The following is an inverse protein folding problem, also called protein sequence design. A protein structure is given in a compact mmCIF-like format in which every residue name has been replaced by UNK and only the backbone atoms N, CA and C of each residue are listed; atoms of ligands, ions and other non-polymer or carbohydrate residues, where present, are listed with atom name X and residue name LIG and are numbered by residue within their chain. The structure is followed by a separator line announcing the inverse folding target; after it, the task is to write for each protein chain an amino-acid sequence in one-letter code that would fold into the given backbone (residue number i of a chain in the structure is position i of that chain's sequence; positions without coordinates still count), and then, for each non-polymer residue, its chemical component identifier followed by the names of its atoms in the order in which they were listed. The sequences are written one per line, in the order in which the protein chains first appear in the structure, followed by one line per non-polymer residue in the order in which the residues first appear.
data_IF_729080506976
#
_entry.id   IF_729080506976
#
_cell.length_a   1.000
_cell.length_b   1.000
_cell.length_c   1.000
_cell.angle_alpha   90.00
_cell.angle_beta   90.00
_cell.angle_gamma   90.00
#
_symmetry.space_group_name_H-M   'P 1'
#
loop_
_entity.id
_entity.type
_entity.pdbx_description
1 polymer ?
#
# COMPACT_ATOMS: atom_id res chain seq x y z
N UNK A 1 28.31 -13.66 21.42
CA UNK A 1 27.13 -12.82 22.32
C UNK A 1 26.47 -12.06 20.77
N UNK A 2 25.45 -11.76 20.18
CA UNK A 2 24.74 -11.04 18.93
C UNK A 2 23.57 -10.41 20.03
N UNK A 3 23.44 -8.95 19.32
CA UNK A 3 22.67 -8.35 19.70
C UNK A 3 21.77 -8.30 18.62
N UNK A 4 19.87 -8.24 18.99
CA UNK A 4 18.62 -8.23 17.98
C UNK A 4 17.97 -6.49 18.20
N UNK A 5 17.93 -5.90 17.65
CA UNK A 5 17.62 -4.75 17.76
C UNK A 5 16.25 -4.34 16.27
N UNK A 6 15.40 -2.77 16.53
CA UNK A 6 14.44 -2.50 15.13
C UNK A 6 15.50 -1.58 14.82
N UNK A 7 15.43 -1.04 13.74
CA UNK A 7 16.37 0.20 13.20
C UNK A 7 14.86 0.88 13.43
N UNK A 8 15.43 2.86 13.33
CA UNK A 8 14.38 3.24 13.86
C UNK A 8 13.52 3.63 12.40
N UNK A 9 12.21 4.68 12.76
CA UNK A 9 11.64 4.82 11.89
C UNK A 9 11.84 5.72 10.85
N UNK A 10 13.35 6.60 11.06
CA UNK A 10 13.60 7.67 10.74
C UNK A 10 14.65 7.03 9.22
N UNK A 11 14.81 7.31 7.72
CA UNK A 11 15.44 6.87 6.36
C UNK A 11 16.56 8.04 6.61
N UNK A 12 17.63 7.07 6.10
CA UNK A 12 18.75 8.19 5.74
C UNK A 12 20.08 6.81 6.10
N UNK A 13 21.74 7.40 6.64
CA UNK A 13 23.22 6.96 6.59
C UNK A 13 22.95 6.59 8.21
N UNK A 14 23.14 5.34 8.57
CA UNK A 14 23.44 5.21 10.05
C UNK A 14 25.03 4.25 10.01
N UNK A 15 25.38 4.29 11.55
CA UNK A 15 26.83 3.64 11.79
C UNK A 15 26.79 3.13 12.94
N UNK A 16 26.98 1.78 12.96
CA UNK A 16 27.03 1.25 13.83
C UNK A 16 28.56 1.14 14.19
N UNK A 17 28.20 1.95 15.84
CA UNK A 17 29.76 2.06 16.43
C UNK A 17 30.20 1.33 17.46
N UNK A 18 30.97 0.48 17.25
CA UNK A 18 31.75 0.04 18.96
C UNK A 18 32.71 0.62 19.70
N UNK A 19 32.68 1.51 20.37
CA UNK A 19 34.21 1.93 21.03
C UNK A 19 34.34 0.83 22.74
N UNK A 20 35.14 0.51 22.83
CA UNK A 20 35.44 -0.60 24.11
C UNK A 20 36.78 0.55 24.92
N UNK A 21 36.77 1.26 25.37
CA UNK A 21 37.75 1.98 26.07
C UNK A 21 37.86 1.72 27.93
N UNK A 22 38.63 0.69 28.06
CA UNK A 22 38.89 0.87 29.61
C UNK A 22 40.07 0.26 30.12
N UNK A 23 40.66 0.46 31.05
CA UNK A 23 41.96 0.84 31.95
C UNK A 23 42.82 -0.82 31.87
N UNK A 24 43.54 -0.96 31.14
CA UNK A 24 44.09 -2.60 31.34
C UNK A 24 43.84 -3.24 30.05
N UNK A 25 42.95 -2.89 29.19
CA UNK A 25 42.92 -3.18 27.80
C UNK A 25 43.05 -2.67 26.71
N UNK A 26 43.41 -2.71 25.33
CA UNK A 26 43.58 -2.30 24.37
C UNK A 26 42.19 -1.53 23.73
N UNK A 27 42.78 0.11 23.37
CA UNK A 27 41.23 0.08 22.87
C UNK A 27 40.94 -0.24 21.62
N UNK A 28 39.65 -0.42 21.45
CA UNK A 28 38.89 -1.24 20.31
C UNK A 28 37.81 -0.31 19.72
N UNK A 29 38.06 0.03 18.54
CA UNK A 29 37.21 0.80 17.71
C UNK A 29 36.39 0.52 16.82
N UNK A 30 35.30 0.21 16.57
CA UNK A 30 34.79 -0.38 14.77
C UNK A 30 33.82 0.41 14.57
N UNK A 31 33.74 1.10 13.23
CA UNK A 31 32.59 1.98 12.69
C UNK A 31 31.84 1.69 11.66
N UNK A 32 31.13 0.64 11.54
CA UNK A 32 29.86 -0.05 9.85
C UNK A 32 28.93 1.18 9.55
N UNK A 33 29.54 1.83 8.58
CA UNK A 33 28.21 2.27 8.11
C UNK A 33 27.33 1.79 7.09
N UNK A 34 25.66 2.00 7.56
CA UNK A 34 24.95 1.20 7.09
C UNK A 34 23.83 2.20 6.30
N UNK A 35 23.25 1.98 5.24
CA UNK A 35 21.95 2.83 4.70
C UNK A 35 20.62 1.63 4.95
N UNK A 36 19.24 3.11 5.73
CA UNK A 36 18.25 2.48 6.21
C UNK A 36 17.44 3.39 4.94
N UNK A 37 17.27 1.91 3.90
CA UNK A 37 16.21 2.84 2.70
C UNK A 37 14.56 2.60 3.40
N UNK A 38 13.50 3.48 2.79
CA UNK A 38 12.41 3.77 3.03
C UNK A 38 11.37 2.33 2.50
N UNK A 39 10.39 2.01 2.70
CA UNK A 39 9.79 1.08 2.40
C UNK A 39 8.89 1.33 0.72
N UNK A 40 9.22 0.32 -0.04
CA UNK A 40 8.82 0.86 -1.36
C UNK A 40 7.56 0.36 -1.57
N UNK A 41 6.75 0.85 -3.09
CA UNK A 41 5.48 0.82 -3.06
C UNK A 41 4.51 -0.45 -3.09
N UNK A 42 5.69 -1.44 -3.17
CA UNK A 42 5.23 -3.17 -3.23
C UNK A 42 5.25 -3.61 -1.44
N UNK A 43 5.80 -3.03 -1.08
CA UNK A 43 6.05 -3.60 0.61
C UNK A 43 5.22 -3.30 1.60
N UNK A 44 4.05 -1.90 1.06
CA UNK A 44 2.75 -1.57 1.62
C UNK A 44 1.61 -2.48 1.69
N UNK A 45 1.09 -2.55 2.93
CA UNK A 45 0.16 -3.90 3.33
C UNK A 45 -1.33 -3.22 1.99
N UNK A 46 -1.74 -4.12 1.46
CA UNK A 46 -3.00 -4.11 0.47
C UNK A 46 -3.87 -4.62 1.14
N UNK A 47 -5.25 -4.94 0.67
CA UNK A 47 -5.99 -5.06 1.43
C UNK A 47 -6.82 -4.97 2.65
N UNK A 48 -6.72 -3.81 3.16
CA UNK A 48 -6.93 -3.36 4.25
C UNK A 48 -8.40 -3.61 4.91
N UNK A 49 -8.94 -3.90 5.91
CA UNK A 49 -10.23 -4.33 6.16
C UNK A 49 -10.79 -2.85 6.28
N UNK A 50 -10.23 -2.09 6.79
CA UNK A 50 -11.06 -0.71 6.83
C UNK A 50 -11.66 -0.32 5.74
N UNK A 51 -10.78 -0.32 4.63
CA UNK A 51 -10.68 0.08 3.19
C UNK A 51 -11.45 -0.87 1.93
N UNK A 52 -12.62 -1.90 2.73
CA UNK A 52 -13.32 -2.55 2.35
C UNK A 52 -14.84 -2.30 1.56
N UNK A 53 -15.32 -0.84 2.21
CA UNK A 53 -16.20 0.01 1.82
C UNK A 53 -15.96 0.90 0.56
N UNK A 54 -14.78 1.17 0.46
CA UNK A 54 -14.26 1.84 -0.78
C UNK A 54 -13.94 1.18 -1.68
N UNK A 55 -13.53 -0.34 -1.96
CA UNK A 55 -13.41 -1.51 -2.99
C UNK A 55 -14.61 -1.84 -3.53
N UNK A 56 -15.40 -2.20 -2.57
CA UNK A 56 -16.59 -2.39 -3.26
C UNK A 56 -17.78 -1.53 -3.93
N UNK A 57 -17.34 -0.20 -3.30
CA UNK A 57 -18.06 0.83 -4.29
C UNK A 57 -17.36 1.10 -5.45
N UNK A 58 -16.41 0.61 -5.97
CA UNK A 58 -15.78 0.88 -7.51
C UNK A 58 -16.15 -0.31 -8.35
N UNK A 59 -16.20 -1.61 -7.41
CA UNK A 59 -16.90 -2.57 -8.18
C UNK A 59 -18.17 -2.74 -8.22
N UNK A 60 -19.02 -2.06 -7.94
CA UNK A 60 -20.68 -1.36 -7.50
C UNK A 60 -20.77 -0.71 -8.93
N UNK A 61 -19.98 1.05 -9.14
CA UNK A 61 -20.17 1.98 -9.83
C UNK A 61 -19.65 0.78 -11.39
N UNK A 62 -18.68 0.00 -11.34
CA UNK A 62 -18.35 -0.52 -12.53
C UNK A 62 -19.45 -1.55 -13.41
N UNK A 63 -20.36 -2.50 -12.02
CA UNK A 63 -21.42 -3.42 -12.56
C UNK A 63 -22.34 -2.40 -12.95
N UNK A 64 -22.76 -1.39 -12.46
CA UNK A 64 -23.90 -0.54 -12.56
C UNK A 64 -23.76 0.13 -13.92
N UNK A 65 -22.64 0.65 -14.20
CA UNK A 65 -22.51 0.99 -15.61
C UNK A 65 -22.19 -0.10 -16.65
N UNK A 66 -21.84 -0.95 -16.77
CA UNK A 66 -22.01 -2.27 -17.50
C UNK A 66 -23.59 -2.84 -17.30
N UNK A 67 -24.25 -2.57 -16.50
CA UNK A 67 -25.83 -2.94 -16.57
C UNK A 67 -26.54 -1.76 -17.40
N UNK A 68 -26.30 -0.68 -16.86
CA UNK A 68 -27.28 0.56 -17.52
C UNK A 68 -26.81 0.55 -18.78
N UNK A 69 -25.50 0.36 -19.62
CA UNK A 69 -25.67 0.13 -20.90
C UNK A 69 -26.04 -0.76 -21.88
N UNK A 70 -26.39 -2.40 -20.53
CA UNK A 70 -27.25 -3.16 -21.60
C UNK A 70 -28.93 -2.69 -21.35
N UNK A 71 -29.10 -1.73 -20.27
CA UNK A 71 -30.54 -1.93 -19.98
C UNK A 71 -30.93 -0.44 -21.14
N UNK A 72 -30.08 0.57 -21.19
CA UNK A 72 -30.19 1.37 -22.22
C UNK A 72 -30.66 0.62 -23.91
N UNK A 73 -29.56 0.13 -23.81
CA UNK A 73 -28.86 0.00 -25.21
C UNK A 73 -30.25 -1.64 -25.92
N UNK A 74 -31.06 -2.04 -25.06
CA UNK A 74 -32.16 -2.47 -25.20
C UNK A 74 -33.70 -2.06 -24.50
N UNK A 75 -33.46 -0.62 -24.01
CA UNK A 75 -34.65 0.07 -23.87
C UNK A 75 -35.43 -0.14 -24.96
N UNK A 76 -36.72 -0.41 -25.59
CA UNK A 76 -38.12 -0.24 -26.08
C UNK A 76 -39.30 0.54 -25.45
N UNK A 77 -38.83 1.62 -26.07
CA UNK A 77 -40.25 2.60 -26.10
C UNK A 77 -41.39 2.07 -26.64
N UNK A 78 -42.30 1.54 -26.18
CA UNK A 78 -43.61 0.88 -26.75
C UNK A 78 -44.28 2.27 -27.61
N UNK A 79 -44.20 2.00 -28.82
CA UNK A 79 -45.17 2.94 -29.45
C UNK A 79 -46.63 3.45 -29.33
N UNK A 80 -46.77 4.25 -29.25
CA UNK A 80 -48.43 4.76 -28.81
C UNK A 80 -49.14 4.09 -30.10
N UNK A 81 -49.68 2.90 -30.10
CA UNK A 81 -50.92 2.05 -31.34
C UNK A 81 -51.26 3.36 -31.88
N UNK A 82 -50.68 3.05 -33.24
CA UNK A 82 -51.71 4.63 -34.26
C UNK A 82 -52.63 3.82 -34.47
N UNK A 83 -53.73 4.92 -34.20
CA UNK A 83 -55.09 4.63 -34.50
C UNK A 83 -55.12 4.48 -35.74
N UNK A 84 -55.97 3.30 -36.37
CA UNK A 84 -56.11 3.28 -37.38
C UNK A 84 -57.58 4.02 -37.90
N UNK A 85 -57.59 5.20 -38.82
CA UNK A 85 -58.89 5.53 -39.08
C UNK A 85 -58.31 5.81 -40.66
#
# INVERSE_FOLDING_TARGET
LEARFRVPDTYGIFKFVIDYNRVGYSHLYSATQVSVHPLLHTEYERFITSAYPYYISTFSMMAGAFLLSFLVLYHRDDLPKKKAE
#
